data_IF_954881441929
#
_entry.id   IF_954881441929
#
_cell.length_a   1.000
_cell.length_b   1.000
_cell.length_c   1.000
_cell.angle_alpha   90.00
_cell.angle_beta   90.00
_cell.angle_gamma   90.00
#
_symmetry.space_group_name_H-M   'P 1'
#
loop_
_entity.id
_entity.type
_entity.pdbx_description
1 polymer ?
#
# COMPACT_ATOMS: atom_id res chain seq x y z
N UNK A 1 -9.36 -5.33 17.70
CA UNK A 1 -7.79 -4.80 17.12
C UNK A 1 -6.88 -6.37 17.57
N UNK A 2 -6.05 -6.85 16.40
CA UNK A 2 -5.48 -8.57 16.96
C UNK A 2 -4.77 -7.88 18.37
N UNK A 3 -4.78 -8.97 19.22
CA UNK A 3 -4.10 -8.50 20.94
C UNK A 3 -3.15 -9.11 20.34
N UNK A 4 -2.77 -10.42 19.23
CA UNK A 4 -1.26 -10.69 19.45
C UNK A 4 -0.53 -11.21 18.06
N UNK A 5 0.32 -11.19 17.59
CA UNK A 5 1.19 -11.50 16.50
C UNK A 5 0.84 -13.11 15.91
N UNK A 6 0.24 -13.57 16.68
CA UNK A 6 -0.68 -14.85 16.05
C UNK A 6 -1.76 -14.82 15.34
N UNK A 7 -2.33 -14.19 15.89
CA UNK A 7 -3.93 -13.47 15.10
C UNK A 7 -3.90 -12.19 13.92
N UNK A 8 -2.45 -11.97 13.54
CA UNK A 8 -2.30 -11.26 12.38
C UNK A 8 -2.26 -12.26 11.09
N UNK A 9 -2.92 -12.94 10.34
CA UNK A 9 -2.85 -13.31 9.50
C UNK A 9 -3.32 -12.74 7.98
N UNK A 10 -2.03 -13.37 7.29
CA UNK A 10 -2.21 -12.98 5.46
C UNK A 10 -3.16 -14.03 4.95
N UNK A 11 -3.55 -13.86 3.61
CA UNK A 11 -4.46 -14.75 2.61
C UNK A 11 -3.39 -15.73 2.03
N UNK A 12 -3.29 -16.77 2.73
CA UNK A 12 -2.40 -18.31 2.37
C UNK A 12 -2.46 -18.36 0.91
N UNK A 13 -3.47 -17.87 0.41
CA UNK A 13 -3.95 -18.26 -1.27
C UNK A 13 -2.96 -17.16 -1.87
N UNK A 14 -2.52 -15.50 -1.22
CA UNK A 14 -1.57 -14.39 -2.20
C UNK A 14 -0.32 -14.82 -1.79
N UNK A 15 0.17 -15.57 -0.29
CA UNK A 15 1.33 -15.72 -0.06
C UNK A 15 1.64 -16.73 -0.86
N UNK A 16 1.00 -17.97 -1.19
CA UNK A 16 1.51 -19.39 -1.69
C UNK A 16 1.95 -18.99 -3.41
N UNK A 17 0.85 -17.87 -3.97
CA UNK A 17 1.40 -17.86 -5.52
C UNK A 17 2.42 -16.09 -5.21
N UNK A 18 2.67 -15.30 -4.44
CA UNK A 18 3.95 -14.93 -4.26
C UNK A 18 5.14 -15.37 -4.00
N UNK A 19 5.12 -16.61 -3.72
CA UNK A 19 6.34 -17.65 -2.94
C UNK A 19 5.99 -18.48 -4.80
N UNK A 20 5.40 -18.84 -4.99
CA UNK A 20 5.59 -19.35 -6.47
C UNK A 20 6.06 -18.59 -7.67
N UNK A 21 5.67 -17.47 -7.58
CA UNK A 21 5.89 -16.25 -8.79
C UNK A 21 7.55 -15.93 -8.72
N UNK A 22 8.40 -16.43 -7.46
CA UNK A 22 9.30 -16.08 -7.06
C UNK A 22 10.33 -17.50 -7.51
N UNK A 23 10.19 -18.50 -8.33
CA UNK A 23 10.64 -19.94 -8.47
C UNK A 23 9.81 -20.53 -9.65
N UNK A 24 11.17 -21.19 -10.48
CA UNK A 24 11.02 -21.58 -11.34
C UNK A 24 9.78 -22.70 -11.66
N UNK A 25 9.44 -23.08 -12.81
CA UNK A 25 8.08 -23.80 -13.04
C UNK A 25 8.78 -25.31 -12.02
N UNK A 26 7.48 -25.91 -11.80
CA UNK A 26 7.53 -27.11 -11.29
C UNK A 26 7.93 -27.25 -9.89
N UNK A 27 8.46 -26.39 -9.32
CA UNK A 27 8.82 -26.35 -7.79
C UNK A 27 7.95 -26.58 -7.06
N UNK A 28 7.42 -27.57 -6.23
CA UNK A 28 6.88 -27.40 -4.86
C UNK A 28 7.46 -26.62 -3.63
N UNK A 29 6.88 -25.97 -2.85
CA UNK A 29 6.65 -25.47 -1.55
C UNK A 29 6.35 -26.22 -0.46
N UNK A 30 6.93 -26.45 0.73
CA UNK A 30 6.07 -27.51 1.90
C UNK A 30 5.17 -26.62 2.70
N UNK A 31 4.04 -27.08 3.18
CA UNK A 31 3.17 -26.39 4.00
C UNK A 31 3.85 -25.72 5.28
N UNK A 32 4.93 -26.42 6.19
CA UNK A 32 5.36 -25.19 6.78
C UNK A 32 6.16 -24.58 6.85
N UNK A 33 6.88 -24.57 5.29
CA UNK A 33 7.87 -23.37 4.86
C UNK A 33 7.05 -22.23 4.39
N UNK A 34 5.82 -22.69 4.00
CA UNK A 34 4.93 -21.42 3.59
C UNK A 34 4.39 -20.80 4.53
N UNK A 35 4.01 -21.33 5.68
CA UNK A 35 3.92 -20.65 7.44
C UNK A 35 5.18 -20.29 7.68
N UNK A 36 5.84 -20.46 7.57
CA UNK A 36 7.01 -19.84 8.35
C UNK A 36 6.75 -18.44 7.41
N UNK A 37 7.28 -18.37 6.36
CA UNK A 37 7.15 -16.93 5.14
C UNK A 37 5.96 -16.41 5.64
N UNK A 38 4.51 -16.80 5.40
CA UNK A 38 3.72 -16.10 5.97
C UNK A 38 4.02 -15.41 7.63
N UNK A 39 4.47 -16.07 8.31
CA UNK A 39 4.43 -15.46 9.73
C UNK A 39 5.90 -14.36 9.87
N UNK A 40 6.75 -14.15 8.94
CA UNK A 40 7.71 -13.75 8.79
C UNK A 40 7.27 -12.20 7.97
N UNK A 41 6.22 -12.40 6.95
CA UNK A 41 5.63 -11.49 6.42
C UNK A 41 5.38 -10.85 7.38
N UNK A 42 4.14 -10.97 8.19
CA UNK A 42 3.60 -10.27 9.74
C UNK A 42 4.91 -9.62 9.99
N UNK A 43 5.74 -10.66 10.62
CA UNK A 43 6.30 -9.88 11.46
C UNK A 43 7.47 -8.65 10.72
N UNK A 44 7.66 -8.82 9.42
CA UNK A 44 8.08 -7.82 8.75
C UNK A 44 7.98 -6.61 8.35
N UNK A 45 6.13 -6.89 8.00
CA UNK A 45 5.65 -5.00 8.49
C UNK A 45 5.32 -4.18 9.81
N UNK A 46 5.25 -5.53 10.92
CA UNK A 46 5.20 -4.81 12.20
C UNK A 46 6.70 -4.10 11.97
N UNK A 47 7.21 -4.73 11.77
CA UNK A 47 9.03 -4.24 11.95
C UNK A 47 9.59 -3.03 10.90
N UNK A 48 8.83 -3.13 10.35
CA UNK A 48 8.69 -1.80 9.24
C UNK A 48 8.37 -0.87 9.93
N UNK A 49 6.86 -0.71 10.03
CA UNK A 49 5.98 0.21 10.49
C UNK A 49 6.67 0.54 11.71
N UNK A 50 7.25 -0.04 12.62
CA UNK A 50 7.36 0.40 14.25
C UNK A 50 8.85 1.14 14.00
N UNK A 51 9.69 0.88 13.23
CA UNK A 51 10.65 1.68 12.40
C UNK A 51 10.43 2.97 11.78
N UNK A 52 9.53 3.09 10.64
CA UNK A 52 8.81 3.84 9.89
C UNK A 52 8.37 4.81 11.33
N UNK A 53 7.07 4.33 12.14
CA UNK A 53 6.68 5.31 13.44
C UNK A 53 7.53 6.21 14.19
N UNK A 54 9.05 5.27 14.37
CA UNK A 54 9.91 6.26 15.00
C UNK A 54 10.63 7.23 14.45
N UNK A 55 10.64 7.31 13.27
CA UNK A 55 11.23 7.96 12.19
C UNK A 55 9.97 9.01 12.48
N UNK A 56 8.70 9.26 12.27
CA UNK A 56 7.49 10.29 12.33
C UNK A 56 7.64 11.19 13.47
N UNK A 57 7.90 10.11 14.76
CA UNK A 57 7.91 10.51 16.05
C UNK A 57 9.23 11.13 16.36
N UNK A 58 10.41 10.86 15.66
CA UNK A 58 11.41 11.45 15.59
C UNK A 58 11.13 13.34 14.85
N UNK A 59 10.48 13.43 14.26
CA UNK A 59 9.88 14.56 13.06
C UNK A 59 8.44 15.07 13.71
N UNK A 60 8.93 14.91 15.24
CA UNK A 60 7.01 14.87 15.87
C UNK A 60 5.98 15.35 15.46
N UNK A 61 5.69 14.16 14.26
CA UNK A 61 5.07 13.82 13.64
C UNK A 61 4.18 12.78 14.40
N UNK A 62 2.92 12.99 14.32
CA UNK A 62 1.32 11.51 14.70
C UNK A 62 1.42 10.80 13.42
N UNK A 63 1.37 10.93 11.96
CA UNK A 63 1.01 10.70 10.63
C UNK A 63 2.28 10.06 10.10
N UNK A 64 2.12 8.78 9.92
CA UNK A 64 2.79 8.01 9.04
C UNK A 64 3.07 8.03 7.80
N UNK A 65 3.91 9.15 6.92
CA UNK A 65 3.78 9.41 5.23
C UNK A 65 5.08 8.47 4.91
N UNK A 66 5.08 8.84 3.60
CA UNK A 66 5.59 7.59 2.54
C UNK A 66 7.03 8.12 3.15
N UNK A 67 7.58 8.69 2.79
CA UNK A 67 9.32 9.77 3.45
C UNK A 67 9.20 8.41 4.94
N UNK A 68 8.84 8.29 5.36
CA UNK A 68 9.09 7.61 6.82
C UNK A 68 9.50 6.22 6.58
N UNK A 69 8.34 5.45 6.16
CA UNK A 69 8.80 4.34 5.07
C UNK A 69 10.00 3.97 4.60
N UNK A 70 10.26 5.14 3.75
CA UNK A 70 11.49 5.04 2.96
C UNK A 70 13.02 5.59 3.47
N UNK A 71 12.91 6.35 4.21
CA UNK A 71 14.25 6.27 4.93
C UNK A 71 14.38 5.20 6.16
N UNK A 72 12.55 4.63 6.83
CA UNK A 72 13.05 3.21 7.34
C UNK A 72 13.53 2.04 6.44
N UNK A 73 13.08 1.65 5.10
CA UNK A 73 13.92 0.83 4.80
C UNK A 73 15.01 0.99 4.12
N UNK A 74 15.95 2.34 4.22
CA UNK A 74 17.16 2.20 3.97
C UNK A 74 18.60 1.99 5.16
N UNK A 75 17.39 2.55 6.28
CA UNK A 75 18.29 2.45 8.14
C UNK A 75 18.36 1.04 8.16
N UNK A 76 16.95 -0.01 7.39
CA UNK A 76 16.85 -1.41 7.97
C UNK A 76 17.85 -2.41 6.46
N UNK A 77 18.29 -1.81 5.97
CA UNK A 77 19.47 -1.88 4.99
C UNK A 77 19.18 -3.06 4.02
N UNK A 78 17.27 -2.92 3.39
CA UNK A 78 16.75 -3.14 2.52
C UNK A 78 16.52 -2.03 1.27
N UNK A 79 17.57 -1.52 0.99
CA UNK A 79 17.92 -0.46 -0.03
C UNK A 79 17.28 -0.83 -1.41
N UNK A 80 17.36 -2.20 -1.75
CA UNK A 80 16.47 -2.89 -2.96
C UNK A 80 15.36 -2.23 -3.17
N UNK A 81 14.71 -2.45 -2.22
CA UNK A 81 13.30 -1.85 -2.19
C UNK A 81 13.23 -0.25 -2.46
N UNK A 82 13.98 0.74 -2.28
CA UNK A 82 13.81 2.19 -2.43
C UNK A 82 13.30 2.35 -3.93
N UNK A 83 14.30 1.70 -4.93
CA UNK A 83 13.51 2.28 -6.52
C UNK A 83 12.50 1.62 -6.76
N UNK A 84 11.98 0.94 -6.46
CA UNK A 84 10.93 -0.14 -6.81
C UNK A 84 9.47 0.72 -5.81
N UNK A 85 9.31 1.01 -4.70
CA UNK A 85 8.41 1.83 -3.73
C UNK A 85 8.38 2.80 -4.30
N UNK A 86 9.55 3.47 -4.74
CA UNK A 86 9.48 5.37 -5.49
C UNK A 86 8.80 5.39 -6.64
N UNK A 87 8.54 4.45 -7.38
CA UNK A 87 7.83 4.34 -8.73
C UNK A 87 6.80 3.81 -8.32
N UNK A 88 6.16 2.96 -7.11
CA UNK A 88 4.71 2.62 -6.57
C UNK A 88 4.50 3.84 -6.19
N UNK A 89 4.71 4.52 -5.37
CA UNK A 89 4.25 6.07 -4.70
C UNK A 89 3.93 6.93 -6.07
N UNK A 90 4.66 7.17 -6.80
CA UNK A 90 4.64 7.93 -8.01
C UNK A 90 3.21 7.67 -8.98
N UNK A 91 3.32 6.08 -9.22
CA UNK A 91 1.64 5.53 -9.92
C UNK A 91 0.76 5.88 -8.89
N UNK A 92 0.87 5.84 -7.59
CA UNK A 92 -0.05 5.95 -6.91
C UNK A 92 -0.65 7.36 -6.53
N UNK A 93 0.61 8.07 -6.65
CA UNK A 93 -0.30 9.96 -6.99
C UNK A 93 -0.63 10.35 -8.34
N UNK A 94 -0.16 9.57 -9.09
CA UNK A 94 -0.76 9.76 -10.20
C UNK A 94 -2.60 9.18 -10.63
N UNK A 95 -2.64 8.33 -10.04
CA UNK A 95 -4.04 7.75 -10.05
C UNK A 95 -5.15 8.46 -9.15
N UNK A 96 -4.80 8.91 -7.87
CA UNK A 96 -5.12 9.41 -7.01
C UNK A 96 -5.59 10.89 -7.70
N UNK A 97 -4.54 11.82 -8.40
CA UNK A 97 -4.85 12.65 -9.21
C UNK A 97 -6.00 12.56 -10.32
N UNK A 98 -5.86 11.46 -10.85
CA UNK A 98 -7.21 11.21 -12.23
C UNK A 98 -8.35 10.95 -12.02
N UNK A 99 -8.49 10.18 -10.42
CA UNK A 99 -9.97 9.93 -9.38
C UNK A 99 -10.28 11.43 -8.96
N UNK A 100 -9.51 12.18 -9.16
CA UNK A 100 -9.93 13.43 -8.49
C UNK A 100 -10.23 14.14 -9.51
N UNK A 101 -9.52 14.45 -11.05
CA UNK A 101 -10.00 15.22 -11.93
C UNK A 101 -11.26 14.13 -12.54
N UNK A 102 -11.30 13.52 -12.16
CA UNK A 102 -12.79 12.73 -13.11
C UNK A 102 -13.76 12.31 -12.08
N UNK A 103 -13.70 13.25 -11.08
CA UNK A 103 -14.73 13.26 -10.08
C UNK A 103 -15.08 15.13 -10.22
N UNK A 104 -14.64 16.10 -10.43
CA UNK A 104 -15.05 17.02 -10.39
C UNK A 104 -14.88 17.53 -12.50
N UNK A 105 -14.51 16.26 -13.25
CA UNK A 105 -15.94 16.67 -14.58
C UNK A 105 -17.12 16.37 -13.94
N UNK A 106 -17.29 15.29 -13.23
CA UNK A 106 -19.00 15.12 -13.11
C UNK A 106 -19.79 16.09 -12.07
N UNK A 107 -19.42 16.43 -11.19
CA UNK A 107 -19.91 17.69 -10.81
C UNK A 107 -20.14 18.90 -11.61
N UNK A 108 -18.97 19.01 -12.47
CA UNK A 108 -19.43 20.46 -13.57
C UNK A 108 -20.14 19.86 -14.49
N UNK A 109 -20.62 18.65 -14.63
CA UNK A 109 -21.55 18.15 -16.02
C UNK A 109 -22.80 18.15 -15.32
N UNK A 110 -23.06 17.84 -14.13
CA UNK A 110 -24.39 18.61 -13.28
C UNK A 110 -24.49 19.77 -13.21
N UNK A 111 -23.73 20.60 -12.72
CA UNK A 111 -23.99 21.88 -13.26
C UNK A 111 -24.72 22.60 -14.16
N UNK A 112 -24.06 21.90 -15.29
CA UNK A 112 -23.92 22.56 -16.56
C UNK A 112 -25.75 21.84 -16.79
N UNK A 113 -25.95 20.91 -16.67
CA UNK A 113 -27.31 20.19 -17.02
C UNK A 113 -28.41 20.42 -16.26
N UNK A 114 -28.19 21.27 -15.25
CA UNK A 114 -29.26 22.01 -14.16
C UNK A 114 -29.03 23.52 -14.78
N UNK A 115 -28.45 24.11 -15.47
CA UNK A 115 -28.21 25.42 -15.73
C UNK A 115 -28.85 25.84 -17.22
N UNK A 116 -28.74 24.51 -17.76
CA UNK A 116 -29.81 24.42 -18.81
C UNK A 116 -31.34 23.95 -18.64
N UNK A 117 -31.89 23.39 -17.95
CA UNK A 117 -33.34 22.99 -17.63
C UNK A 117 -33.76 24.19 -16.83
N UNK A 118 -32.91 24.88 -15.88
CA UNK A 118 -33.33 26.34 -15.36
C UNK A 118 -33.58 27.26 -16.78
N UNK A 119 -32.93 27.71 -17.66
CA UNK A 119 -33.30 28.50 -18.93
C UNK A 119 -34.40 28.11 -19.87
N UNK A 120 -34.68 27.22 -19.86
CA UNK A 120 -35.62 26.33 -21.04
C UNK A 120 -37.48 26.87 -20.19
N UNK A 121 -37.11 27.07 -18.79
CA UNK A 121 -38.65 27.24 -18.34
C UNK A 121 -39.00 28.51 -17.50
N UNK A 122 -38.50 29.54 -18.73
CA UNK A 122 -39.01 30.92 -18.61
C UNK A 122 -39.12 31.24 -20.02
#
# INVERSE_FOLDING_TARGET
>A
MAEKVEDLNLPAATVARIIKDCLPDHISVGKDAKAVISKAAVVFILYLTGAAAEQAQQSKRKVLQAQDILNAIEDLEFDEFTAPLLTLLERFKQAKSRKSASKGKKDAAEDEEEEEETMEED
#
